data_IF_925079813728
#
_entry.id   IF_925079813728
#
_cell.length_a   1.000
_cell.length_b   1.000
_cell.length_c   1.000
_cell.angle_alpha   90.00
_cell.angle_beta   90.00
_cell.angle_gamma   90.00
#
_symmetry.space_group_name_H-M   'P 1'
#
loop_
_entity.id
_entity.type
_entity.pdbx_description
1 polymer ?
#
# COMPACT_ATOMS: atom_id res chain seq x y z
N UNK A 1 -35.55 -45.89 -44.25
CA UNK A 1 -34.45 -46.08 -42.98
C UNK A 1 -33.33 -45.72 -43.80
N UNK A 2 -32.46 -45.05 -42.71
CA UNK A 2 -31.04 -44.55 -42.88
C UNK A 2 -30.83 -43.76 -43.22
N UNK A 3 -30.52 -42.26 -42.59
CA UNK A 3 -29.65 -41.59 -41.66
C UNK A 3 -28.30 -41.51 -42.02
N UNK A 4 -27.86 -40.08 -41.81
CA UNK A 4 -26.38 -39.33 -41.78
C UNK A 4 -26.79 -38.45 -42.87
N UNK A 5 -25.83 -37.00 -42.93
CA UNK A 5 -25.37 -36.51 -41.95
C UNK A 5 -25.04 -35.04 -42.36
N UNK A 6 -25.04 -34.09 -41.23
CA UNK A 6 -24.28 -32.93 -41.42
C UNK A 6 -24.76 -31.99 -40.97
N UNK A 7 -23.87 -31.72 -39.58
CA UNK A 7 -22.79 -31.24 -39.23
C UNK A 7 -22.92 -29.69 -38.45
N UNK A 8 -23.24 -29.17 -38.11
CA UNK A 8 -23.57 -28.31 -37.02
C UNK A 8 -21.93 -27.94 -36.25
N UNK A 9 -21.60 -26.79 -36.98
CA UNK A 9 -20.07 -26.75 -36.00
C UNK A 9 -20.31 -25.74 -34.60
N UNK A 10 -20.30 -26.49 -33.96
CA UNK A 10 -20.52 -25.63 -32.87
C UNK A 10 -19.14 -24.73 -32.59
N UNK A 11 -19.09 -23.47 -32.57
CA UNK A 11 -18.43 -22.31 -32.29
C UNK A 11 -17.49 -22.42 -30.73
N UNK A 12 -16.50 -22.85 -30.79
CA UNK A 12 -15.90 -23.02 -29.27
C UNK A 12 -14.71 -22.13 -29.19
N UNK A 13 -14.41 -21.32 -28.16
CA UNK A 13 -13.58 -20.55 -27.75
C UNK A 13 -12.97 -19.26 -28.67
N UNK A 14 -13.07 -17.62 -28.33
CA UNK A 14 -11.84 -17.66 -26.96
C UNK A 14 -12.68 -16.60 -26.29
N UNK A 15 -13.15 -17.16 -24.95
CA UNK A 15 -12.78 -15.61 -23.72
C UNK A 15 -11.83 -16.15 -23.52
N UNK A 16 -10.97 -14.63 -24.11
CA UNK A 16 -10.05 -13.97 -23.71
C UNK A 16 -10.46 -13.39 -21.66
N UNK A 17 -10.42 -14.58 -21.25
CA UNK A 17 -10.18 -14.16 -19.87
C UNK A 17 -9.13 -13.52 -19.27
N UNK A 18 -8.61 -12.47 -19.61
CA UNK A 18 -7.98 -11.98 -19.34
C UNK A 18 -8.01 -11.56 -17.33
N UNK A 19 -7.10 -12.83 -17.23
CA UNK A 19 -7.26 -12.84 -15.57
C UNK A 19 -5.90 -11.87 -15.61
N UNK A 20 -6.29 -10.27 -15.51
CA UNK A 20 -6.22 -9.76 -14.82
C UNK A 20 -5.75 -10.11 -13.54
N UNK A 21 -4.69 -11.07 -12.76
CA UNK A 21 -3.86 -11.49 -11.63
C UNK A 21 -4.60 -10.08 -10.73
N UNK A 22 -5.50 -10.76 -9.93
CA UNK A 22 -5.70 -9.45 -8.68
C UNK A 22 -4.16 -9.30 -8.10
N UNK A 23 -4.05 -8.09 -8.21
CA UNK A 23 -3.34 -7.32 -6.94
C UNK A 23 -4.80 -8.00 -5.57
N UNK A 24 -4.04 -8.74 -5.07
CA UNK A 24 -4.77 -9.35 -3.74
C UNK A 24 -4.74 -8.53 -3.02
N UNK A 25 -5.95 -7.47 -3.16
CA UNK A 25 -6.08 -6.59 -2.45
C UNK A 25 -6.37 -6.76 -0.88
N UNK A 26 -4.76 -6.15 -0.59
CA UNK A 26 -4.47 -6.17 1.36
C UNK A 26 -4.79 -4.53 1.00
N UNK A 27 -6.23 -4.81 1.36
CA UNK A 27 -7.22 -3.34 1.73
C UNK A 27 -6.77 -3.00 3.11
N UNK A 28 -5.61 -2.40 3.36
CA UNK A 28 -6.08 -1.50 4.98
C UNK A 28 -7.53 -1.21 5.28
N UNK A 29 -7.82 -1.40 6.75
CA UNK A 29 -9.19 -0.82 6.90
C UNK A 29 -8.64 -0.20 7.82
N UNK A 30 -9.17 1.30 8.17
CA UNK A 30 -9.88 1.87 8.99
C UNK A 30 -9.70 1.22 10.56
N UNK A 31 -9.19 1.31 11.52
CA UNK A 31 -8.89 0.48 12.65
C UNK A 31 -7.99 -0.54 13.03
N UNK A 32 -7.89 -0.93 11.53
CA UNK A 32 -6.72 -2.30 11.64
C UNK A 32 -5.33 -1.66 12.43
N UNK A 33 -4.90 -3.07 13.64
CA UNK A 33 -3.87 -2.67 13.26
C UNK A 33 -2.34 -3.53 12.84
N UNK A 34 -1.16 -2.79 12.51
CA UNK A 34 -0.31 -3.38 11.49
C UNK A 34 1.15 -3.41 12.20
N UNK A 35 2.30 -3.31 11.34
CA UNK A 35 3.69 -3.32 11.88
C UNK A 35 4.21 -2.82 10.88
N UNK A 36 5.53 -2.61 10.90
CA UNK A 36 6.01 -1.96 10.18
C UNK A 36 7.26 -2.94 9.51
N UNK A 37 7.42 -2.93 8.56
CA UNK A 37 8.88 -3.40 7.69
C UNK A 37 9.83 -2.60 8.16
N UNK A 38 11.13 -3.13 8.28
CA UNK A 38 12.85 -2.33 8.53
C UNK A 38 12.33 -1.15 7.84
N UNK A 39 13.05 -0.33 8.31
CA UNK A 39 13.52 0.66 7.71
C UNK A 39 12.20 1.73 7.55
N UNK A 40 11.35 1.60 7.81
CA UNK A 40 9.74 2.59 7.49
C UNK A 40 10.28 3.63 8.31
N UNK A 41 9.39 4.83 7.70
CA UNK A 41 8.98 6.12 8.36
C UNK A 41 7.49 6.45 7.85
N UNK A 42 7.10 7.53 8.55
CA UNK A 42 6.03 8.00 9.02
C UNK A 42 6.21 9.54 8.93
N UNK A 43 5.52 10.40 7.93
CA UNK A 43 5.50 11.77 8.03
C UNK A 43 4.38 12.51 8.66
N UNK A 44 4.89 14.10 9.03
CA UNK A 44 3.44 15.42 9.74
C UNK A 44 2.45 15.34 8.69
N UNK A 45 2.98 14.97 7.04
CA UNK A 45 1.64 15.28 6.07
C UNK A 45 2.07 14.21 4.68
N UNK A 46 1.06 13.90 4.11
CA UNK A 46 1.16 13.68 2.62
C UNK A 46 2.16 14.12 1.79
N UNK A 47 1.99 15.61 1.93
CA UNK A 47 3.23 16.24 0.68
C UNK A 47 4.28 15.42 1.33
N UNK A 48 4.88 15.71 2.61
CA UNK A 48 5.95 15.39 3.23
C UNK A 48 6.80 14.11 2.87
N UNK A 49 5.74 13.41 2.86
CA UNK A 49 6.26 11.84 3.01
C UNK A 49 6.43 11.90 1.34
N UNK A 50 5.86 12.02 0.73
CA UNK A 50 5.39 12.20 -1.23
C UNK A 50 6.97 12.84 -1.37
N UNK A 51 7.32 14.11 -0.74
CA UNK A 51 8.68 14.37 -1.09
C UNK A 51 9.83 13.57 -0.36
N UNK A 52 9.88 12.78 0.80
CA UNK A 52 11.32 12.38 1.66
C UNK A 52 10.97 10.84 0.50
N UNK A 53 10.10 10.28 0.19
CA UNK A 53 9.90 9.12 -0.74
C UNK A 53 10.11 9.56 -1.80
N UNK A 54 10.49 10.34 -2.24
CA UNK A 54 10.66 10.99 -4.14
C UNK A 54 12.43 11.11 -4.08
N UNK A 55 12.84 11.89 -2.72
CA UNK A 55 14.34 12.00 -2.87
C UNK A 55 14.89 10.45 -2.35
N UNK A 56 14.76 9.66 -1.65
CA UNK A 56 14.75 8.28 -1.20
C UNK A 56 14.59 7.24 -2.76
N UNK A 57 14.03 7.67 -4.13
CA UNK A 57 13.70 6.70 -4.84
C UNK A 57 14.85 7.41 -5.77
N UNK A 58 15.04 8.72 -5.83
CA UNK A 58 16.30 9.53 -6.99
C UNK A 58 17.77 9.35 -5.87
N UNK A 59 17.58 8.51 -4.84
CA UNK A 59 18.82 8.48 -4.18
C UNK A 59 19.63 9.51 -3.53
N UNK A 60 18.53 10.76 -3.68
CA UNK A 60 19.26 11.49 -3.02
C UNK A 60 18.99 11.58 -1.69
N UNK A 61 20.11 10.88 -1.10
CA UNK A 61 19.98 10.69 0.52
C UNK A 61 20.57 11.75 1.51
N UNK A 62 20.81 13.15 0.95
CA UNK A 62 21.15 13.83 1.60
C UNK A 62 19.82 15.15 1.98
N UNK A 63 19.56 15.19 1.11
CA UNK A 63 17.77 16.02 0.75
C UNK A 63 16.86 14.83 1.42
N UNK A 64 16.58 13.42 1.60
CA UNK A 64 15.98 12.48 2.24
C UNK A 64 15.77 12.92 3.65
N UNK A 65 17.58 13.50 4.42
CA UNK A 65 17.66 13.32 5.58
C UNK A 65 17.57 14.89 6.21
N UNK A 66 16.75 15.42 5.42
CA UNK A 66 16.40 17.05 5.79
C UNK A 66 14.85 16.87 6.26
N UNK A 67 14.36 15.91 5.92
CA UNK A 67 13.13 15.44 6.58
C UNK A 67 12.80 15.35 7.83
N UNK A 68 13.82 13.96 8.37
CA UNK A 68 14.48 13.75 9.37
C UNK A 68 14.71 14.78 10.44
N UNK A 69 16.09 15.13 9.79
CA UNK A 69 16.57 16.29 10.90
C UNK A 69 15.20 17.43 11.33
N UNK A 70 14.71 17.92 10.52
CA UNK A 70 13.43 19.24 10.67
C UNK A 70 12.21 18.02 11.18
N UNK A 71 12.42 17.12 11.85
CA UNK A 71 11.53 16.10 12.53
C UNK A 71 9.79 16.29 11.54
N UNK A 72 10.15 16.58 10.18
CA UNK A 72 9.15 16.24 9.49
C UNK A 72 8.58 15.15 9.10
N UNK A 73 9.71 13.72 9.20
CA UNK A 73 9.70 12.84 9.15
C UNK A 73 10.37 12.19 10.16
N UNK A 74 9.57 10.45 10.86
CA UNK A 74 10.03 10.03 11.91
C UNK A 74 10.52 8.48 11.46
N UNK A 75 11.59 8.24 11.98
CA UNK A 75 11.44 6.42 11.44
C UNK A 75 10.67 5.98 12.27
N UNK A 76 10.21 4.73 12.05
CA UNK A 76 9.11 3.96 12.62
C UNK A 76 9.71 2.78 13.47
N UNK A 77 9.66 2.59 14.75
CA UNK A 77 10.07 1.72 15.51
C UNK A 77 9.88 0.57 15.05
N UNK A 78 10.71 -0.32 14.88
CA UNK A 78 10.24 -1.83 15.15
C UNK A 78 9.57 -2.38 15.96
N UNK A 79 8.56 -4.19 15.56
CA UNK A 79 7.53 -4.66 16.54
C UNK A 79 6.96 -3.44 17.28
N UNK A 80 6.65 -2.10 17.16
CA UNK A 80 5.84 -1.77 17.59
C UNK A 80 4.13 -2.05 16.94
N UNK A 81 3.26 -1.94 17.08
CA UNK A 81 2.06 -1.75 16.77
C UNK A 81 1.33 -0.48 16.81
N UNK A 82 0.92 -0.43 15.23
CA UNK A 82 0.08 0.50 15.08
C UNK A 82 -1.08 0.71 14.32
N UNK A 83 -2.14 1.77 14.18
CA UNK A 83 -3.28 2.00 13.94
C UNK A 83 -3.61 2.26 12.70
N UNK A 84 -4.58 1.92 11.79
CA UNK A 84 -5.07 2.77 10.39
C UNK A 84 -5.96 3.96 11.23
N UNK A 85 -5.46 4.76 10.70
CA UNK A 85 -6.77 6.20 10.91
C UNK A 85 -7.38 5.87 10.03
N UNK A 86 -6.82 6.48 8.64
CA UNK A 86 -7.65 6.26 7.71
C UNK A 86 -6.59 5.70 6.06
N UNK A 87 -7.39 5.33 5.01
CA UNK A 87 -6.17 5.52 3.65
C UNK A 87 -6.86 5.95 2.67
N UNK A 88 -5.44 6.70 1.90
CA UNK A 88 -6.09 7.74 0.10
C UNK A 88 -5.03 7.13 -0.19
N UNK A 89 -5.92 6.17 -1.46
CA UNK A 89 -5.19 5.34 -2.52
C UNK A 89 -4.13 4.39 -1.50
N UNK A 90 -2.74 4.97 -1.63
CA UNK A 90 -1.64 3.68 -1.40
C UNK A 90 -1.06 4.50 -0.14
N UNK A 91 -1.55 5.79 0.81
CA UNK A 91 -1.00 6.01 1.70
C UNK A 91 -2.36 6.19 3.19
N UNK A 92 -1.08 5.99 3.81
CA UNK A 92 -2.07 5.66 5.03
C UNK A 92 -1.41 6.34 5.87
N UNK A 93 -2.88 7.02 6.90
CA UNK A 93 -3.03 7.70 7.79
C UNK A 93 -2.89 6.78 9.26
N UNK A 94 -2.16 6.97 9.80
CA UNK A 94 -1.74 5.54 11.44
C UNK A 94 -1.17 6.77 12.65
N UNK A 95 -1.59 6.11 13.78
CA UNK A 95 -1.21 6.14 14.49
C UNK A 95 -0.57 5.01 15.55
N UNK A 96 -0.17 5.10 17.24
CA UNK A 96 0.50 4.27 17.86
C UNK A 96 -0.63 3.57 18.09
N UNK A 97 -0.72 2.23 18.42
CA UNK A 97 -2.15 1.82 18.77
C UNK A 97 -2.50 1.51 19.95
N UNK A 98 -1.65 2.15 21.04
CA UNK A 98 -1.91 2.51 22.30
C UNK A 98 -3.31 3.79 22.12
N UNK A 99 -2.67 5.05 20.74
CA UNK A 99 -2.94 6.38 21.06
C UNK A 99 -4.52 6.19 20.43
N UNK A 100 -5.62 7.11 20.95
CA UNK A 100 -6.75 7.22 20.46
C UNK A 100 -6.99 8.30 20.00
N UNK A 101 -5.61 9.55 19.48
CA UNK A 101 -5.78 10.09 18.24
C UNK A 101 -6.46 9.42 17.22
N UNK A 102 -7.04 10.89 16.38
CA UNK A 102 -7.90 10.64 15.04
C UNK A 102 -7.07 11.00 13.92
N UNK A 103 -6.17 11.77 14.55
CA UNK A 103 -4.94 12.22 13.47
C UNK A 103 -3.46 11.99 13.66
N UNK A 104 -2.68 11.53 12.67
CA UNK A 104 -1.79 10.88 12.78
C UNK A 104 -0.52 11.34 11.86
N UNK A 105 0.11 10.45 11.72
CA UNK A 105 1.48 10.66 10.55
C UNK A 105 1.04 9.84 9.27
N UNK A 106 1.88 9.80 8.39
CA UNK A 106 1.42 9.96 6.77
C UNK A 106 2.69 8.56 6.65
N UNK A 107 2.34 7.19 5.98
CA UNK A 107 3.32 6.18 5.29
C UNK A 107 2.95 5.40 4.32
N UNK A 108 3.49 5.38 2.85
CA UNK A 108 2.80 4.40 2.21
C UNK A 108 2.67 2.96 2.79
N UNK A 109 1.54 2.25 2.01
CA UNK A 109 1.14 1.21 2.42
C UNK A 109 2.26 0.56 2.28
N UNK A 110 3.29 0.25 1.37
CA UNK A 110 4.69 -0.61 1.13
C UNK A 110 5.61 -0.93 1.91
N UNK A 111 5.71 -0.13 2.92
CA UNK A 111 5.95 0.01 4.13
C UNK A 111 5.27 -1.10 5.34
N UNK A 112 4.20 -1.24 5.19
CA UNK A 112 3.30 -2.21 5.81
C UNK A 112 3.45 -3.88 5.93
N UNK A 113 3.54 -3.96 7.17
CA UNK A 113 4.36 -6.10 7.00
C UNK A 113 2.21 -6.27 6.83
N UNK A 114 2.70 -7.10 5.96
CA UNK A 114 1.50 -7.98 5.45
C UNK A 114 1.47 -9.56 5.80
#
# INVERSE_FOLDING_TARGET
>A
MKKRAGMLLMIVGLTAAATIAQAQDNVLKPQQTFQFKANAYGCLSKDKLDAAYGHAQAGERQKMQEFFSGFQCLSAPEHADFRVVRVVGRDVEFVNAANQDTEGLWTHAEFIKQ
#
